data_IF_559413033035
#
_entry.id   IF_559413033035
#
_cell.length_a   1.000
_cell.length_b   1.000
_cell.length_c   1.000
_cell.angle_alpha   90.00
_cell.angle_beta   90.00
_cell.angle_gamma   90.00
#
_symmetry.space_group_name_H-M   'P 1'
#
loop_
_entity.id
_entity.type
_entity.pdbx_description
1 polymer ?
#
# COMPACT_ATOMS: atom_id res chain seq x y z
N UNK A 1 44.76 18.57 -42.97
CA UNK A 1 44.36 17.32 -42.38
C UNK A 1 43.44 17.80 -40.97
N UNK A 2 43.23 18.94 -40.86
CA UNK A 2 43.11 19.46 -39.41
C UNK A 2 41.48 19.96 -39.55
N UNK A 3 40.86 20.39 -40.08
CA UNK A 3 39.63 21.11 -40.06
C UNK A 3 38.54 20.34 -40.25
N UNK A 4 38.59 18.91 -40.91
CA UNK A 4 37.63 18.00 -41.18
C UNK A 4 37.40 16.91 -40.04
N UNK A 5 38.23 16.66 -39.12
CA UNK A 5 38.52 15.99 -38.16
C UNK A 5 38.13 16.85 -36.96
N UNK A 6 38.12 17.86 -37.20
CA UNK A 6 37.33 18.60 -35.55
C UNK A 6 35.57 18.89 -35.95
N UNK A 7 35.46 18.78 -37.33
CA UNK A 7 33.83 18.94 -37.46
C UNK A 7 33.15 18.09 -37.10
N UNK A 8 33.96 16.62 -37.38
CA UNK A 8 33.49 15.05 -37.16
C UNK A 8 33.61 14.75 -35.32
N UNK A 9 34.35 15.45 -35.14
CA UNK A 9 34.53 15.44 -33.24
C UNK A 9 33.48 16.23 -32.55
N UNK A 10 33.11 17.35 -33.21
CA UNK A 10 32.17 18.33 -32.66
C UNK A 10 30.63 17.61 -33.56
N UNK A 11 30.62 16.86 -34.15
CA UNK A 11 28.84 15.79 -34.00
C UNK A 11 29.54 15.41 -33.27
N UNK A 12 29.87 14.19 -33.24
CA UNK A 12 30.02 12.94 -31.98
C UNK A 12 29.81 13.67 -30.72
N UNK A 13 30.69 14.51 -30.66
CA UNK A 13 30.12 15.24 -28.62
C UNK A 13 28.42 15.77 -28.87
N UNK A 14 27.93 16.26 -29.91
CA UNK A 14 26.91 16.74 -29.89
C UNK A 14 25.81 15.66 -29.79
N UNK A 15 26.11 14.41 -31.08
CA UNK A 15 25.39 13.38 -30.74
C UNK A 15 25.18 13.23 -29.24
N UNK A 16 26.54 12.72 -28.46
CA UNK A 16 26.27 12.04 -26.91
C UNK A 16 25.70 12.86 -26.37
N UNK A 17 25.88 14.29 -25.94
CA UNK A 17 24.87 15.37 -25.14
C UNK A 17 23.77 15.26 -25.48
N UNK A 18 23.27 14.96 -27.03
CA UNK A 18 21.75 15.19 -27.14
C UNK A 18 21.39 13.45 -26.47
N UNK A 19 22.01 12.41 -26.80
CA UNK A 19 21.86 11.38 -26.31
C UNK A 19 21.65 11.12 -24.58
N UNK A 20 22.67 11.63 -23.98
CA UNK A 20 22.46 11.54 -22.71
C UNK A 20 21.12 12.21 -22.12
N UNK A 21 20.76 13.68 -22.57
CA UNK A 21 19.50 14.36 -22.53
C UNK A 21 18.49 13.45 -22.98
N UNK A 22 18.21 12.54 -23.65
CA UNK A 22 17.24 11.59 -23.62
C UNK A 22 16.62 10.69 -23.18
N UNK A 23 18.07 9.90 -22.95
CA UNK A 23 17.95 9.17 -21.59
C UNK A 23 17.89 9.73 -20.07
N UNK A 24 18.44 10.98 -19.75
CA UNK A 24 18.08 11.62 -18.24
C UNK A 24 16.27 11.60 -18.46
N UNK A 25 15.94 12.04 -19.63
CA UNK A 25 14.43 12.61 -20.08
C UNK A 25 13.67 11.41 -19.08
N UNK A 26 14.06 9.89 -20.56
CA UNK A 26 13.45 9.55 -20.14
C UNK A 26 13.17 8.35 -18.68
N UNK A 27 14.31 8.64 -18.35
CA UNK A 27 14.63 7.75 -16.98
C UNK A 27 13.54 8.81 -15.71
N UNK A 28 13.94 10.17 -16.19
CA UNK A 28 13.02 10.79 -15.34
C UNK A 28 11.59 10.89 -15.43
N UNK A 29 10.90 10.92 -16.77
CA UNK A 29 9.71 11.12 -16.68
C UNK A 29 9.07 9.45 -17.11
N UNK A 30 9.43 8.96 -17.22
CA UNK A 30 8.93 7.43 -16.99
C UNK A 30 8.89 6.88 -15.46
N UNK A 31 9.35 7.96 -14.77
CA UNK A 31 8.98 7.53 -13.31
C UNK A 31 7.72 8.26 -12.73
N UNK A 32 6.74 7.73 -13.31
CA UNK A 32 5.50 8.28 -12.50
C UNK A 32 5.05 7.69 -11.41
N UNK A 33 5.19 9.09 -10.52
CA UNK A 33 5.43 8.92 -8.84
C UNK A 33 3.88 8.61 -9.27
N UNK A 34 3.37 7.37 -8.89
CA UNK A 34 2.53 6.89 -8.23
C UNK A 34 1.62 7.98 -7.61
N UNK A 35 0.58 8.31 -7.45
CA UNK A 35 -0.37 9.64 -6.97
C UNK A 35 0.44 8.98 -5.71
N UNK A 36 1.40 10.01 -4.97
CA UNK A 36 1.94 9.84 -2.92
C UNK A 36 0.56 9.93 -2.86
N UNK A 37 0.24 8.73 -2.40
CA UNK A 37 -0.66 8.54 -1.30
C UNK A 37 -0.18 9.04 0.10
N UNK A 38 -0.24 10.41 0.20
CA UNK A 38 0.28 11.29 1.08
C UNK A 38 1.08 10.77 2.52
N UNK A 39 -0.08 9.47 3.34
CA UNK A 39 -0.20 8.86 4.12
C UNK A 39 0.39 7.85 3.71
N UNK A 40 1.26 7.36 3.45
CA UNK A 40 2.34 6.38 3.27
C UNK A 40 3.91 6.35 4.10
N UNK A 41 4.11 7.63 3.75
CA UNK A 41 5.35 8.32 5.00
C UNK A 41 4.76 8.20 6.11
N UNK A 42 3.38 8.65 6.58
CA UNK A 42 2.96 8.49 7.96
C UNK A 42 2.59 7.31 8.53
N UNK A 43 2.41 6.46 7.45
CA UNK A 43 2.03 4.96 7.74
C UNK A 43 2.97 3.78 7.93
N UNK A 44 3.86 4.58 7.40
CA UNK A 44 5.82 3.69 7.72
C UNK A 44 6.20 3.94 8.99
N UNK A 45 5.33 5.02 10.09
CA UNK A 45 5.68 5.05 11.53
C UNK A 45 4.81 4.19 11.90
N UNK A 46 4.95 3.03 13.08
CA UNK A 46 4.17 3.35 14.05
C UNK A 46 3.89 3.94 15.12
N UNK A 47 2.41 4.32 15.03
CA UNK A 47 1.28 5.31 16.09
C UNK A 47 1.56 4.07 17.26
N UNK A 48 1.63 5.22 18.47
CA UNK A 48 1.25 4.35 19.79
C UNK A 48 -0.07 4.12 19.76
N UNK A 49 -1.22 5.02 19.33
CA UNK A 49 -2.54 4.93 19.54
C UNK A 49 -3.19 5.22 17.97
N UNK A 50 -4.41 4.71 17.84
CA UNK A 50 -5.33 5.01 16.80
C UNK A 50 -6.74 5.04 17.50
N UNK A 51 -7.25 5.91 16.84
CA UNK A 51 -8.63 6.67 17.60
C UNK A 51 -9.78 6.45 16.12
N UNK A 52 -10.72 6.04 16.56
CA UNK A 52 -12.37 6.30 15.65
C UNK A 52 -11.71 5.77 14.44
N UNK A 53 -11.77 4.35 14.41
CA UNK A 53 -11.54 3.30 13.35
C UNK A 53 -12.87 2.81 13.43
N UNK A 54 -13.43 2.47 12.00
CA UNK A 54 -14.41 1.72 11.36
C UNK A 54 -13.61 0.32 10.90
N UNK A 55 -14.18 -0.68 11.21
CA UNK A 55 -13.92 -2.02 10.49
C UNK A 55 -15.69 -2.63 9.94
N UNK A 56 -15.39 -2.69 8.64
CA UNK A 56 -16.64 -3.32 7.95
C UNK A 56 -15.91 -4.67 7.21
N UNK A 57 -17.32 -5.60 7.69
CA UNK A 57 -17.07 -7.14 7.43
C UNK A 57 -18.10 -7.35 6.31
N UNK A 58 -17.88 -7.41 5.01
CA UNK A 58 -18.78 -7.46 3.79
C UNK A 58 -18.66 -8.74 3.71
N UNK A 59 -19.88 -9.66 3.84
CA UNK A 59 -19.50 -11.12 3.10
C UNK A 59 -20.34 -11.52 2.25
N UNK A 60 -20.66 -10.24 1.74
CA UNK A 60 -21.20 -10.44 -0.12
C UNK A 60 -22.34 -11.26 0.09
N UNK A 61 -23.06 -11.47 0.65
CA UNK A 61 -24.26 -11.95 0.58
C UNK A 61 -23.94 -13.28 1.08
N UNK A 62 -22.98 -13.70 1.81
CA UNK A 62 -22.96 -15.22 2.46
C UNK A 62 -23.65 -14.93 3.97
N UNK A 63 -23.37 -13.90 4.54
CA UNK A 63 -24.22 -13.82 5.75
C UNK A 63 -24.40 -12.51 5.79
N UNK A 64 -24.69 -12.19 6.87
CA UNK A 64 -24.93 -10.47 7.60
C UNK A 64 -24.14 -9.56 7.35
N UNK A 65 -23.88 -8.57 7.03
CA UNK A 65 -22.44 -7.98 7.14
C UNK A 65 -22.11 -7.36 8.65
N UNK A 66 -21.11 -7.22 8.88
CA UNK A 66 -21.12 -6.28 10.57
C UNK A 66 -19.77 -4.98 10.27
N UNK A 67 -20.57 -4.39 11.14
CA UNK A 67 -19.49 -3.06 11.55
C UNK A 67 -19.33 -2.53 12.79
N UNK A 68 -18.11 -2.76 12.90
CA UNK A 68 -17.32 -1.94 14.07
C UNK A 68 -17.34 -0.34 13.98
N UNK A 69 -17.92 0.70 15.31
CA UNK A 69 -17.62 1.92 14.62
C UNK A 69 -16.63 2.36 16.31
N UNK A 70 -15.87 3.35 16.17
CA UNK A 70 -15.50 4.15 17.13
C UNK A 70 -14.58 2.75 17.88
N UNK A 71 -13.50 2.24 17.38
CA UNK A 71 -12.40 0.79 17.67
C UNK A 71 -11.36 2.11 18.13
N UNK A 72 -10.47 1.63 19.14
CA UNK A 72 -9.34 2.28 19.52
C UNK A 72 -8.43 1.36 19.66
N UNK A 73 -7.38 1.43 19.19
CA UNK A 73 -5.89 0.29 19.06
C UNK A 73 -4.84 1.50 19.86
N UNK A 74 -4.11 0.62 20.56
CA UNK A 74 -3.06 1.39 21.78
C UNK A 74 -1.70 0.23 21.67
N UNK A 75 -0.62 0.83 22.55
CA UNK A 75 0.37 0.03 22.86
C UNK A 75 1.11 -0.70 20.77
N UNK A 76 1.59 0.35 20.43
CA UNK A 76 1.37 0.27 18.74
C UNK A 76 1.61 -1.03 18.22
N UNK A 77 -0.27 -1.35 18.52
CA UNK A 77 -1.10 -2.71 17.91
C UNK A 77 -2.12 -2.15 16.91
N UNK A 78 -1.28 -0.80 16.21
CA UNK A 78 -2.08 -0.36 15.60
C UNK A 78 -2.46 -0.72 14.17
N UNK A 79 -2.40 -2.05 13.71
CA UNK A 79 -2.19 -2.97 12.07
C UNK A 79 -4.00 -2.95 12.04
N UNK A 80 -3.89 -2.69 10.45
CA UNK A 80 -5.42 -3.71 10.09
C UNK A 80 -5.19 -5.18 10.42
N UNK A 81 -4.29 -5.85 10.51
CA UNK A 81 -4.65 -7.43 11.40
C UNK A 81 -5.24 -7.49 12.66
N UNK A 82 -4.03 -6.67 13.44
CA UNK A 82 -4.65 -6.39 14.95
C UNK A 82 -6.29 -5.90 14.91
N UNK A 83 -6.14 -4.62 14.10
CA UNK A 83 -7.71 -4.53 14.02
C UNK A 83 -9.00 -5.28 14.11
N UNK A 84 -8.33 -6.18 12.77
CA UNK A 84 -9.25 -7.22 12.63
C UNK A 84 -9.67 -8.63 13.51
N UNK A 85 -8.30 -8.96 14.50
CA UNK A 85 -8.07 -9.77 15.68
C UNK A 85 -8.82 -9.56 16.65
N UNK A 86 -9.01 -7.83 16.66
CA UNK A 86 -9.65 -7.55 17.84
C UNK A 86 -10.89 -7.29 18.31
N UNK A 87 -11.43 -7.29 16.74
CA UNK A 87 -12.89 -7.62 16.49
C UNK A 87 -13.63 -8.32 16.43
N UNK A 88 -13.02 -9.74 15.32
CA UNK A 88 -13.26 -11.17 14.59
C UNK A 88 -12.50 -12.13 15.44
N UNK A 89 -13.41 -13.55 15.12
CA UNK A 89 -12.11 -14.51 15.01
C UNK A 89 -11.89 -14.94 14.06
N UNK A 90 -10.30 -15.13 13.72
CA UNK A 90 -10.11 -15.04 12.57
C UNK A 90 -9.01 -16.31 12.58
N UNK A 91 -8.93 -17.35 11.48
CA UNK A 91 -7.77 -17.89 11.04
C UNK A 91 -6.71 -17.41 9.88
N UNK A 92 -5.57 -17.87 10.47
CA UNK A 92 -4.72 -17.17 9.86
C UNK A 92 -3.54 -18.19 9.13
N UNK A 93 -3.09 -18.06 8.01
CA UNK A 93 -2.01 -18.99 7.88
C UNK A 93 -0.56 -18.06 7.64
N UNK A 94 0.38 -18.20 8.49
CA UNK A 94 1.74 -17.69 9.07
C UNK A 94 2.58 -18.02 7.79
N UNK A 95 3.03 -17.21 7.33
CA UNK A 95 4.46 -17.66 6.22
C UNK A 95 5.87 -16.61 7.03
N UNK A 96 6.08 -16.86 8.37
CA UNK A 96 7.25 -15.98 8.95
C UNK A 96 6.79 -14.39 8.96
N UNK A 97 7.13 -13.83 7.83
CA UNK A 97 7.03 -12.70 7.89
C UNK A 97 5.46 -11.56 7.85
N UNK A 98 5.30 -12.83 6.91
CA UNK A 98 3.71 -12.28 6.51
C UNK A 98 2.46 -12.90 7.07
N UNK A 99 1.56 -12.68 7.33
CA UNK A 99 0.09 -12.88 8.10
C UNK A 99 -0.76 -12.99 6.89
N UNK A 100 -1.79 -14.06 6.57
CA UNK A 100 -2.64 -14.52 5.85
C UNK A 100 -3.80 -14.63 6.48
N UNK A 101 -4.79 -13.85 6.14
CA UNK A 101 -5.93 -13.91 6.61
C UNK A 101 -7.37 -15.14 5.90
N UNK A 102 -7.07 -16.28 6.33
CA UNK A 102 -7.56 -17.28 5.70
C UNK A 102 -9.21 -17.43 5.76
N UNK A 103 -9.87 -17.12 6.90
CA UNK A 103 -10.73 -16.98 7.60
C UNK A 103 -11.47 -15.86 8.49
N UNK A 104 -12.74 -15.56 8.41
CA UNK A 104 -13.00 -14.50 9.28
C UNK A 104 -14.25 -14.91 9.85
N UNK A 105 -15.06 -14.90 10.50
CA UNK A 105 -15.85 -15.93 11.91
C UNK A 105 -16.46 -17.21 10.89
N UNK A 106 -15.47 -18.19 10.78
CA UNK A 106 -15.58 -19.05 9.86
C UNK A 106 -15.96 -19.10 8.54
N UNK A 107 -15.99 -18.04 7.72
CA UNK A 107 -15.82 -17.61 6.31
C UNK A 107 -14.90 -17.52 5.61
N UNK A 108 -14.53 -18.34 5.00
CA UNK A 108 -13.00 -18.09 3.66
C UNK A 108 -12.93 -17.06 2.83
N UNK A 109 -11.68 -17.05 2.32
CA UNK A 109 -11.43 -16.26 0.81
C UNK A 109 -11.81 -14.77 1.29
N UNK A 110 -10.69 -14.00 1.77
CA UNK A 110 -10.98 -12.31 1.84
C UNK A 110 -9.99 -11.47 1.28
N UNK A 111 -10.57 -10.16 1.15
CA UNK A 111 -9.48 -9.21 0.49
C UNK A 111 -9.76 -8.58 1.45
N UNK A 112 -9.00 -7.26 1.78
CA UNK A 112 -9.26 -5.80 2.29
C UNK A 112 -8.87 -4.33 1.84
N UNK A 113 -9.73 -3.51 2.58
CA UNK A 113 -9.26 -2.11 1.42
C UNK A 113 -9.03 -1.60 3.10
N UNK A 114 -8.39 -0.05 2.60
CA UNK A 114 -8.07 1.29 3.67
C UNK A 114 -9.04 2.74 3.00
N UNK A 115 -9.97 3.11 3.59
CA UNK A 115 -10.45 4.16 3.22
C UNK A 115 -11.13 4.11 1.55
N UNK A 116 -11.52 2.90 1.43
CA UNK A 116 -12.01 2.43 0.14
C UNK A 116 -11.26 3.19 -1.22
N UNK A 117 -9.89 2.78 -0.96
CA UNK A 117 -8.58 2.83 -1.56
C UNK A 117 -8.59 1.74 -2.42
N UNK A 118 -7.68 1.86 -3.43
CA UNK A 118 -7.99 0.02 -4.08
C UNK A 118 -6.63 -0.93 -3.19
N UNK A 119 -6.71 -1.87 -3.67
CA UNK A 119 -6.32 -3.19 -3.00
C UNK A 119 -4.99 -2.76 -2.44
N UNK A 120 -4.81 -2.90 -0.97
CA UNK A 120 -3.37 -2.98 -0.63
C UNK A 120 -2.53 -3.64 -1.20
N UNK A 121 -1.58 -3.22 -1.93
CA UNK A 121 -0.48 -4.53 -1.93
C UNK A 121 0.29 -4.85 -0.84
N UNK A 122 0.30 -4.35 0.52
CA UNK A 122 0.69 -4.57 1.38
C UNK A 122 0.18 -5.52 2.41
N UNK A 123 0.65 -6.54 3.13
CA UNK A 123 -0.06 -7.33 3.79
C UNK A 123 -0.80 -6.85 5.31
N UNK A 124 -1.66 -7.44 5.80
CA UNK A 124 -2.60 -6.87 7.00
C UNK A 124 -1.70 -6.10 8.08
N UNK A 125 -1.10 -7.59 8.17
CA UNK A 125 0.07 -6.99 9.56
C UNK A 125 1.11 -5.90 9.56
N UNK A 126 1.05 -5.41 7.88
CA UNK A 126 2.31 -4.15 8.11
C UNK A 126 1.70 -3.53 7.82
N UNK A 127 0.31 -2.55 7.50
CA UNK A 127 -0.57 -1.86 7.47
C UNK A 127 -1.08 -0.88 8.51
N UNK A 128 -0.24 -0.31 9.05
CA UNK A 128 -0.62 0.67 10.05
C UNK A 128 -1.70 1.51 9.67
N UNK A 129 -2.32 1.73 10.63
CA UNK A 129 -3.72 2.35 10.62
C UNK A 129 -3.38 3.98 11.25
N UNK A 130 -4.52 5.08 11.01
CA UNK A 130 -4.22 6.54 11.50
C UNK A 130 -5.76 6.74 11.95
N UNK A 131 -5.82 7.31 12.94
CA UNK A 131 -6.79 8.16 13.21
C UNK A 131 -7.68 8.01 12.00
N UNK A 132 -9.30 7.79 12.62
CA UNK A 132 -10.63 7.26 11.63
C UNK A 132 -10.55 7.05 10.39
N UNK A 133 -9.54 5.54 10.40
CA UNK A 133 -9.35 5.22 9.14
C UNK A 133 -10.77 4.36 9.15
N UNK A 134 -11.44 3.53 7.66
CA UNK A 134 -12.27 2.84 7.71
C UNK A 134 -11.58 1.42 6.53
N UNK A 135 -11.37 0.50 7.73
CA UNK A 135 -10.85 -0.79 7.12
C UNK A 135 -11.87 -1.56 6.60
N UNK A 136 -11.96 -2.27 5.46
CA UNK A 136 -13.68 -2.65 4.87
C UNK A 136 -12.23 -4.53 4.16
N UNK A 137 -13.12 -5.60 4.95
CA UNK A 137 -12.46 -6.66 4.42
C UNK A 137 -14.07 -6.89 3.43
N UNK A 138 -13.97 -8.07 2.50
CA UNK A 138 -14.96 -8.02 1.71
C UNK A 138 -14.01 -9.44 1.31
N UNK A 139 -15.38 -10.29 1.20
CA UNK A 139 -15.44 -11.91 0.74
C UNK A 139 -15.30 -12.09 -0.80
N UNK A 140 -14.59 -12.89 -1.51
CA UNK A 140 -13.98 -12.79 -2.80
C UNK A 140 -15.16 -14.58 -2.80
#
# INVERSE_FOLDING_TARGET
MEKRNKYILLVFLGVSCFSLLFIFNSLLLNNPQSPIIQNEEERAVKQYSVDNITLIIDYSGVQTNEKFENVSLTNYQTTVYLLLLNCCEITIQNYGLLIYVTEINSVPNWIYTVNNEPLSNIAANYFNLLDNDTVKWKHV
#
